data_IF_353568763474
#
_entry.id   IF_353568763474
#
_cell.length_a   1.000
_cell.length_b   1.000
_cell.length_c   1.000
_cell.angle_alpha   90.00
_cell.angle_beta   90.00
_cell.angle_gamma   90.00
#
_symmetry.space_group_name_H-M   'P 1'
#
loop_
_entity.id
_entity.type
_entity.pdbx_description
1 polymer ?
#
# COMPACT_ATOMS: atom_id res chain seq x y z
N UNK A 1 20.94 4.11 5.09
CA UNK A 1 20.85 4.78 3.75
C UNK A 1 21.46 6.58 4.72
N UNK A 2 22.76 6.25 4.50
CA UNK A 2 23.35 8.10 4.91
C UNK A 2 23.48 9.27 3.72
N UNK A 3 22.35 10.13 3.19
CA UNK A 3 22.04 10.74 2.63
C UNK A 3 23.25 12.20 2.13
N UNK A 4 24.36 12.02 2.93
CA UNK A 4 25.55 12.88 3.52
C UNK A 4 26.22 13.46 1.66
N UNK A 5 25.25 14.21 0.94
CA UNK A 5 25.76 15.23 -0.39
C UNK A 5 25.46 14.17 -1.76
N UNK A 6 24.90 12.98 -1.69
CA UNK A 6 24.60 12.21 -2.69
C UNK A 6 23.44 12.02 -3.31
N UNK A 7 22.70 13.64 -2.88
CA UNK A 7 21.12 13.02 -3.25
C UNK A 7 20.96 13.34 -4.73
N UNK A 8 21.56 14.22 -5.55
CA UNK A 8 21.02 14.00 -7.09
C UNK A 8 21.99 12.72 -7.43
N UNK A 9 22.72 11.59 -7.20
CA UNK A 9 23.64 10.31 -7.23
C UNK A 9 22.50 9.84 -7.20
N UNK A 10 21.57 9.93 -6.62
CA UNK A 10 20.60 8.66 -5.21
C UNK A 10 19.69 8.52 -7.17
N UNK A 11 19.21 10.08 -7.91
CA UNK A 11 18.13 10.50 -8.91
C UNK A 11 18.60 9.61 -9.73
N UNK A 12 19.96 9.74 -10.01
CA UNK A 12 20.85 8.88 -11.15
C UNK A 12 20.85 7.35 -11.28
N UNK A 13 20.92 7.29 -9.82
CA UNK A 13 21.19 5.61 -9.45
C UNK A 13 19.83 5.14 -9.96
N UNK A 14 18.69 5.91 -9.17
CA UNK A 14 17.35 5.39 -9.20
C UNK A 14 16.76 5.19 -10.80
N UNK A 15 17.22 5.68 -12.04
CA UNK A 15 17.44 5.67 -13.43
C UNK A 15 16.21 5.67 -13.85
N UNK A 16 15.56 4.86 -15.13
CA UNK A 16 14.11 4.56 -15.48
C UNK A 16 13.68 4.02 -14.32
N UNK A 17 13.64 2.79 -13.84
CA UNK A 17 12.90 2.01 -13.06
C UNK A 17 12.15 3.21 -12.16
N UNK A 18 12.96 4.05 -11.40
CA UNK A 18 12.19 4.85 -10.31
C UNK A 18 11.44 5.77 -10.80
N UNK A 19 12.30 7.03 -12.40
CA UNK A 19 11.34 7.49 -12.92
C UNK A 19 9.87 7.10 -13.19
N UNK A 20 9.88 6.21 -13.97
CA UNK A 20 8.20 5.38 -14.47
C UNK A 20 8.00 4.80 -13.09
N UNK A 21 8.45 4.31 -12.15
CA UNK A 21 7.88 4.21 -10.87
C UNK A 21 7.15 5.34 -10.63
N UNK A 22 7.46 5.93 -10.25
CA UNK A 22 7.43 7.64 -9.77
C UNK A 22 5.96 8.17 -10.42
N UNK A 23 6.10 8.03 -11.78
CA UNK A 23 4.82 8.40 -12.47
C UNK A 23 3.93 7.65 -12.69
N UNK A 24 3.86 5.95 -12.71
CA UNK A 24 2.70 4.97 -12.13
C UNK A 24 2.79 5.30 -11.03
N UNK A 25 3.26 5.69 -9.72
CA UNK A 25 2.56 5.70 -8.49
C UNK A 25 1.68 7.27 -8.30
N UNK A 26 2.22 8.02 -9.39
CA UNK A 26 1.16 9.82 -9.09
C UNK A 26 0.03 9.25 -9.26
N UNK A 27 -0.52 8.51 -10.61
CA UNK A 27 -1.99 7.99 -11.34
C UNK A 27 -2.44 7.62 -10.06
N UNK A 28 -1.53 6.62 -9.62
CA UNK A 28 -2.25 6.16 -8.12
C UNK A 28 -3.10 6.90 -6.85
N UNK A 29 -1.77 8.19 -6.52
CA UNK A 29 -2.13 9.29 -5.61
C UNK A 29 -3.25 9.77 -5.98
N UNK A 30 -3.18 10.19 -7.77
CA UNK A 30 -4.45 11.12 -7.97
C UNK A 30 -5.60 9.76 -7.76
N UNK A 31 -5.89 8.97 -8.33
CA UNK A 31 -7.00 8.22 -8.26
C UNK A 31 -7.32 7.64 -6.72
N UNK A 32 -6.69 7.69 -5.39
CA UNK A 32 -6.98 7.64 -4.38
C UNK A 32 -7.63 8.81 -3.82
N UNK A 33 -7.08 10.07 -4.17
CA UNK A 33 -7.71 11.41 -3.49
C UNK A 33 -9.00 11.49 -4.42
N UNK A 34 -9.22 11.33 -5.52
CA UNK A 34 -10.47 11.46 -6.62
C UNK A 34 -11.56 10.59 -5.76
N UNK A 35 -11.19 8.97 -5.66
CA UNK A 35 -12.09 8.10 -4.76
C UNK A 35 -12.45 8.27 -3.43
N UNK A 36 -11.29 9.10 -2.23
CA UNK A 36 -11.70 9.52 -1.12
C UNK A 36 -13.17 11.12 -1.55
N UNK A 37 -12.93 11.93 -2.26
CA UNK A 37 -14.10 12.62 -2.72
C UNK A 37 -15.20 12.25 -3.44
N UNK A 38 -15.26 10.93 -4.27
CA UNK A 38 -16.09 10.63 -5.09
C UNK A 38 -17.18 9.07 -4.46
N UNK A 39 -16.57 8.67 -3.44
CA UNK A 39 -17.15 7.03 -3.20
C UNK A 39 -16.78 7.04 -1.04
N UNK A 40 -17.65 6.14 -0.78
CA UNK A 40 -16.98 6.11 0.56
C UNK A 40 -15.73 5.61 1.38
N UNK A 41 -15.14 6.02 2.38
CA UNK A 41 -14.28 5.38 2.82
C UNK A 41 -13.87 3.82 3.08
N UNK A 42 -14.96 3.20 3.03
CA UNK A 42 -15.06 1.85 3.11
C UNK A 42 -14.78 1.41 2.17
N UNK A 43 -15.66 1.60 0.58
CA UNK A 43 -15.43 1.49 -0.75
C UNK A 43 -14.28 1.43 -0.86
N UNK A 44 -13.62 2.69 -0.45
CA UNK A 44 -12.09 3.14 -1.30
C UNK A 44 -11.20 2.09 -0.30
N UNK A 45 -11.02 1.72 0.92
CA UNK A 45 -10.54 0.87 1.56
C UNK A 45 -10.51 -0.54 1.12
N UNK A 46 -11.35 -0.86 0.96
CA UNK A 46 -11.72 -2.13 0.72
C UNK A 46 -11.19 -2.77 -0.91
N UNK A 47 -11.76 -1.56 -1.74
CA UNK A 47 -10.87 -1.69 -3.53
C UNK A 47 -9.30 -1.80 -3.20
N UNK A 48 -8.57 -0.63 -2.39
CA UNK A 48 -7.17 -1.13 -2.01
C UNK A 48 -6.52 -2.31 -1.61
N UNK A 49 -7.61 -2.53 -0.16
CA UNK A 49 -7.24 -4.20 -0.02
C UNK A 49 -6.98 -5.30 -1.38
N UNK A 50 -7.54 -5.08 -1.89
CA UNK A 50 -7.39 -6.32 -3.24
C UNK A 50 -6.07 -6.42 -3.98
N UNK A 51 -5.19 -4.97 -3.70
CA UNK A 51 -3.46 -4.95 -3.71
C UNK A 51 -3.00 -6.83 -3.51
N UNK A 52 -3.25 -7.34 -2.74
CA UNK A 52 -2.52 -8.12 -2.16
C UNK A 52 -2.88 -9.26 -3.54
N UNK A 53 -4.21 -9.71 -4.13
CA UNK A 53 -4.54 -9.98 -5.26
C UNK A 53 -3.55 -9.75 -6.37
N UNK A 54 -3.68 -8.45 -6.69
CA UNK A 54 -2.72 -8.01 -7.76
C UNK A 54 -1.38 -8.47 -6.92
N UNK A 55 -0.64 -8.41 -6.06
CA UNK A 55 0.62 -8.70 -5.74
C UNK A 55 1.26 -9.64 -5.86
N UNK A 56 -0.16 -11.78 -5.66
CA UNK A 56 0.03 -12.50 -5.97
C UNK A 56 0.13 -12.81 -7.61
N UNK A 57 -0.86 -12.17 -7.92
CA UNK A 57 -0.85 -12.67 -9.50
C UNK A 57 0.64 -11.63 -10.39
N UNK A 58 0.72 -10.76 -10.11
CA UNK A 58 2.03 -9.78 -10.20
C UNK A 58 3.44 -10.55 -10.09
N UNK A 59 3.68 -11.18 -8.81
CA UNK A 59 4.41 -11.90 -8.08
C UNK A 59 4.55 -13.16 -9.04
N UNK A 60 3.78 -13.65 -9.27
CA UNK A 60 3.76 -14.77 -9.79
C UNK A 60 3.66 -15.28 -11.35
N UNK A 61 3.78 -13.76 -12.07
CA UNK A 61 4.23 -13.95 -13.73
C UNK A 61 5.03 -13.39 -14.03
N UNK A 62 4.97 -12.16 -13.14
CA UNK A 62 6.39 -11.29 -13.25
C UNK A 62 8.08 -11.47 -12.67
N UNK A 63 7.65 -12.22 -11.47
CA UNK A 63 9.00 -12.82 -10.58
C UNK A 63 9.06 -14.37 -10.43
N UNK A 64 8.15 -15.16 -11.22
CA UNK A 64 8.34 -16.32 -11.08
C UNK A 64 8.00 -16.59 -9.72
N UNK A 65 7.17 -16.31 -8.71
CA UNK A 65 7.16 -16.52 -7.76
C UNK A 65 5.83 -18.06 -6.84
N UNK A 66 6.64 -18.92 -6.63
CA UNK A 66 5.59 -20.10 -6.26
C UNK A 66 4.85 -19.89 -5.07
N UNK A 67 3.53 -19.58 -5.10
CA UNK A 67 2.94 -19.25 -3.68
C UNK A 67 2.42 -20.75 -3.15
N UNK A 68 2.66 -20.62 -1.85
CA UNK A 68 2.65 -22.07 -1.43
C UNK A 68 1.55 -22.02 -1.01
N UNK A 69 0.81 -23.14 -0.45
CA UNK A 69 -0.56 -24.10 -0.06
C UNK A 69 -0.79 -22.93 1.30
N UNK A 70 -0.07 -22.77 2.10
CA UNK A 70 0.11 -21.38 3.36
C UNK A 70 -0.46 -20.21 2.78
N UNK A 71 0.50 -19.77 1.98
CA UNK A 71 -0.08 -18.11 1.67
C UNK A 71 -0.96 -18.26 0.77
N UNK A 72 -1.88 -19.24 -0.04
CA UNK A 72 -3.10 -19.12 -0.59
C UNK A 72 -3.53 -18.91 0.61
N UNK A 73 -3.78 -19.59 1.41
CA UNK A 73 -4.68 -20.07 2.58
C UNK A 73 -5.01 -18.33 3.16
N UNK A 74 -3.67 -18.05 3.80
CA UNK A 74 -3.68 -16.51 4.18
C UNK A 74 -4.31 -15.62 3.38
N UNK A 75 -4.47 -15.72 1.85
CA UNK A 75 -4.77 -14.68 1.43
C UNK A 75 -6.16 -15.17 1.08
N UNK A 76 -6.84 -16.03 1.21
CA UNK A 76 -8.07 -16.34 1.42
C UNK A 76 -9.24 -15.79 2.89
N UNK A 77 -7.87 -16.16 3.64
CA UNK A 77 -8.43 -15.58 5.09
C UNK A 77 -8.44 -14.36 5.46
N UNK A 78 -7.25 -13.64 4.79
CA UNK A 78 -6.95 -12.13 4.76
C UNK A 78 -8.53 -11.40 4.15
N UNK A 79 -8.83 -11.90 3.23
CA UNK A 79 -9.70 -11.29 1.89
C UNK A 79 -10.92 -10.99 2.69
N UNK A 80 -11.13 -12.54 3.00
CA UNK A 80 -13.06 -12.94 3.96
C UNK A 80 -12.32 -11.92 6.04
N UNK A 81 -11.39 -11.90 6.07
CA UNK A 81 -11.50 -11.12 7.44
C UNK A 81 -11.14 -9.48 6.68
N UNK A 82 -10.99 -9.17 5.42
CA UNK A 82 -11.85 -7.70 5.16
C UNK A 82 -12.40 -7.37 5.05
N UNK A 83 -13.83 -8.01 3.86
CA UNK A 83 -15.40 -8.34 3.83
C UNK A 83 -15.62 -8.21 5.45
N UNK A 84 -15.66 -8.84 6.11
CA UNK A 84 -16.41 -8.71 7.11
C UNK A 84 -16.08 -7.66 8.16
N UNK A 85 -15.11 -6.89 7.82
CA UNK A 85 -14.43 -6.08 8.32
C UNK A 85 -15.27 -4.52 8.30
N UNK A 86 -15.00 -4.62 6.30
CA UNK A 86 -15.98 -3.42 5.74
C UNK A 86 -17.10 -3.74 5.09
N UNK A 87 -17.44 -4.93 4.90
CA UNK A 87 -18.86 -5.36 4.12
C UNK A 87 -20.19 -4.85 4.38
N UNK A 88 -20.49 -4.51 5.42
CA UNK A 88 -22.18 -3.68 5.71
C UNK A 88 -21.75 -2.36 6.18
N UNK A 89 -20.69 -1.77 5.98
CA UNK A 89 -20.40 -0.33 5.30
C UNK A 89 -19.92 -0.25 3.72
N UNK A 90 -20.23 -1.47 2.90
CA UNK A 90 -19.93 -0.64 1.29
C UNK A 90 -21.17 -0.65 0.95
N UNK A 91 -21.42 0.37 0.16
CA UNK A 91 -22.68 0.93 -0.36
C UNK A 91 -22.36 1.08 -1.40
N UNK A 92 -23.75 0.43 -2.31
CA UNK A 92 -23.92 0.29 -3.92
C UNK A 92 -24.01 1.75 -3.79
N UNK A 93 -23.55 2.04 -5.32
CA UNK A 93 -23.40 3.62 -5.98
C UNK A 93 -21.90 4.03 -6.47
N UNK A 94 -21.79 4.85 -6.73
CA UNK A 94 -20.31 5.58 -7.00
C UNK A 94 -19.09 4.67 -7.79
N UNK A 95 -19.77 4.18 -8.96
CA UNK A 95 -18.39 3.72 -9.50
C UNK A 95 -17.34 4.46 -9.70
N UNK A 96 -17.69 5.77 -10.04
CA UNK A 96 -16.51 6.60 -10.83
C UNK A 96 -15.07 6.58 -10.24
N UNK A 97 -15.45 7.04 -8.44
CA UNK A 97 -15.09 6.75 -7.27
C UNK A 97 -14.41 5.35 -7.08
N UNK A 98 -14.91 4.07 -7.29
CA UNK A 98 -14.75 2.94 -6.87
C UNK A 98 -13.64 2.84 -8.16
N UNK A 99 -14.14 2.84 -9.83
CA UNK A 99 -13.08 2.38 -10.82
C UNK A 99 -11.69 3.66 -10.16
N UNK A 100 -11.68 4.61 -9.85
CA UNK A 100 -10.73 5.36 -9.49
C UNK A 100 -9.65 4.83 -8.59
N UNK A 101 -10.61 4.20 -7.29
CA UNK A 101 -9.57 3.58 -6.12
C UNK A 101 -9.13 2.18 -6.96
N UNK A 102 -9.17 1.43 -8.00
CA UNK A 102 -8.76 0.28 -8.71
C UNK A 102 -7.58 0.47 -9.31
N UNK A 103 -7.35 2.12 -9.39
CA UNK A 103 -5.96 2.22 -10.12
C UNK A 103 -5.44 1.74 -8.87
N UNK A 104 -5.07 2.35 -7.75
CA UNK A 104 -4.25 2.52 -6.42
C UNK A 104 -3.62 0.71 -6.73
N UNK A 105 -4.45 -0.25 -6.23
CA UNK A 105 -4.07 -1.60 -5.83
C UNK A 105 -3.15 -2.06 -6.89
N UNK A 106 -3.38 -1.80 -8.00
CA UNK A 106 -2.85 -2.30 -9.45
C UNK A 106 -1.58 -1.35 -9.48
N UNK A 107 -1.19 0.08 -9.20
CA UNK A 107 0.04 0.52 -9.11
C UNK A 107 0.90 0.75 -8.18
N UNK A 108 0.40 0.01 -6.91
CA UNK A 108 0.80 -0.33 -5.69
C UNK A 108 1.80 -1.50 -5.69
N UNK A 109 0.96 -2.72 -6.61
CA UNK A 109 1.24 -4.12 -7.06
C UNK A 109 2.82 -4.12 -8.20
N UNK A 110 2.51 -2.91 -9.43
CA UNK A 110 3.34 -2.89 -10.17
C UNK A 110 4.87 -2.26 -9.03
N UNK A 111 5.22 -1.28 -8.23
CA UNK A 111 5.75 -0.71 -7.17
C UNK A 111 6.63 -1.70 -6.73
N UNK A 112 5.90 -2.35 -5.76
CA UNK A 112 6.48 -4.14 -5.37
C UNK A 112 7.13 -4.54 -6.25
N UNK A 113 6.40 -4.97 -7.22
CA UNK A 113 7.48 -5.82 -8.42
C UNK A 113 8.51 -5.05 -8.99
N UNK A 114 8.88 -3.49 -9.04
CA UNK A 114 10.02 -2.96 -9.48
C UNK A 114 11.00 -3.07 -8.48
N UNK A 115 10.44 -3.06 -7.46
CA UNK A 115 11.16 -2.81 -6.50
C UNK A 115 12.34 -3.69 -6.06
N UNK A 116 11.35 -5.31 -6.03
CA UNK A 116 11.91 -6.71 -6.10
C UNK A 116 12.74 -6.94 -7.42
N UNK A 117 12.21 -6.22 -8.39
CA UNK A 117 13.08 -6.76 -9.78
C UNK A 117 14.40 -6.29 -9.35
N UNK A 118 14.45 -4.91 -8.90
CA UNK A 118 15.38 -3.78 -8.81
C UNK A 118 15.76 -3.65 -7.38
N UNK A 119 16.10 -4.68 -6.66
CA UNK A 119 16.57 -4.50 -5.20
C UNK A 119 17.74 -3.24 -4.75
N UNK A 120 18.77 -3.80 -5.85
CA UNK A 120 19.68 -2.43 -5.17
C UNK A 120 19.47 -0.83 -5.54
N UNK A 121 18.03 -1.03 -6.21
CA UNK A 121 18.19 0.84 -6.62
C UNK A 121 17.30 1.27 -5.83
N UNK A 122 17.58 2.27 -5.40
CA UNK A 122 16.86 3.13 -4.40
C UNK A 122 15.53 4.05 -4.94
N UNK A 123 14.10 3.40 -4.47
CA UNK A 123 13.09 4.36 -5.05
C UNK A 123 12.52 4.91 -4.55
N UNK A 124 13.50 5.25 -3.01
CA UNK A 124 12.83 6.54 -2.70
C UNK A 124 12.91 8.07 -3.23
N UNK A 125 13.61 7.94 -4.47
CA UNK A 125 13.36 9.02 -5.56
C UNK A 125 12.11 8.78 -6.38
N UNK A 126 11.39 7.53 -6.33
CA UNK A 126 10.15 7.69 -7.04
C UNK A 126 9.19 8.17 -6.63
N UNK A 127 8.87 8.56 -5.50
CA UNK A 127 8.30 9.17 -4.42
C UNK A 127 8.32 10.60 -4.82
N UNK A 128 9.28 11.45 -5.24
CA UNK A 128 9.52 12.85 -5.48
C UNK A 128 9.22 12.80 -6.40
N UNK A 129 9.48 12.00 -7.59
CA UNK A 129 8.60 12.25 -9.08
C UNK A 129 7.37 11.83 -9.03
N UNK A 130 6.85 10.96 -7.97
CA UNK A 130 5.17 10.98 -7.87
C UNK A 130 4.43 12.10 -7.23
N UNK A 131 5.16 12.45 -6.00
CA UNK A 131 4.78 13.98 -5.29
C UNK A 131 4.49 14.93 -6.62
N UNK A 132 5.36 14.95 -7.21
CA UNK A 132 5.90 16.20 -8.21
C UNK A 132 4.60 16.08 -9.52
N UNK A 133 4.68 14.79 -9.79
CA UNK A 133 3.56 14.49 -10.88
C UNK A 133 2.01 14.78 -10.45
N UNK A 134 1.79 14.10 -9.12
CA UNK A 134 0.67 14.45 -8.67
C UNK A 134 0.59 15.90 -8.16
N UNK A 135 1.20 16.88 -7.53
CA UNK A 135 1.17 18.52 -7.68
C UNK A 135 1.02 18.78 -9.12
N UNK A 136 1.15 18.54 -10.43
CA UNK A 136 1.51 18.62 -11.67
C UNK A 136 -0.15 18.47 -12.23
N UNK A 137 -0.94 17.48 -11.57
CA UNK A 137 -2.01 16.55 -12.00
C UNK A 137 -2.92 17.90 -11.01
N UNK A 138 -2.87 18.01 -10.27
CA UNK A 138 -3.79 18.84 -9.20
C UNK A 138 -4.02 20.12 -9.50
N UNK A 139 -2.36 20.20 -10.20
CA UNK A 139 -2.56 22.41 -10.56
C UNK A 139 -3.26 22.30 -11.76
N UNK A 140 -3.45 21.22 -12.34
CA UNK A 140 -4.35 21.42 -13.99
C UNK A 140 -5.55 21.16 -13.58
N UNK A 141 -6.29 20.30 -12.65
CA UNK A 141 -7.56 19.91 -12.64
C UNK A 141 -8.22 21.05 -11.35
N UNK A 142 -7.45 21.74 -10.94
CA UNK A 142 -7.92 22.82 -9.61
C UNK A 142 -8.44 23.40 -10.27
N UNK A 143 -10.04 24.07 -9.82
CA UNK A 143 -10.87 25.23 -9.99
C UNK A 143 -10.22 26.37 -8.92
N UNK A 144 -9.59 26.28 -7.83
CA UNK A 144 -8.78 27.25 -7.05
C UNK A 144 -7.40 27.00 -6.60
N UNK A 145 -6.43 27.59 -6.47
CA UNK A 145 -4.86 27.18 -5.78
C UNK A 145 -5.03 28.01 -4.72
N UNK A 146 -5.95 28.54 -4.31
CA UNK A 146 -5.58 28.90 -2.78
C UNK A 146 -5.60 27.61 -1.58
N UNK A 147 -4.35 27.42 -1.36
CA UNK A 147 -4.21 26.78 0.34
C UNK A 147 -4.06 27.39 1.34
N UNK A 148 -4.72 26.83 2.29
CA UNK A 148 -4.51 27.67 3.69
C UNK A 148 -3.30 26.69 4.46
N UNK A 149 -2.57 27.86 4.99
CA UNK A 149 -0.60 27.84 5.72
C UNK A 149 -1.65 26.27 6.89
N UNK A 150 -2.85 26.33 6.80
CA UNK A 150 -3.02 25.09 7.57
C UNK A 150 -3.27 23.49 7.28
N UNK A 151 -3.94 23.68 5.71
CA UNK A 151 -3.81 22.53 4.79
C UNK A 151 -2.56 22.28 4.29
N UNK A 152 -1.55 23.15 4.19
CA UNK A 152 -0.58 22.65 3.81
C UNK A 152 0.37 22.37 4.94
N UNK A 153 0.33 22.68 6.57
CA UNK A 153 0.87 22.11 7.01
C UNK A 153 0.59 20.34 7.80
N UNK A 154 -1.15 20.46 7.11
CA UNK A 154 -1.43 18.92 7.25
C UNK A 154 -1.29 18.16 6.23
N UNK A 155 -0.95 18.90 4.98
CA UNK A 155 -0.50 17.75 3.95
C UNK A 155 0.96 17.43 3.87
N UNK A 156 2.21 18.78 5.09
CA UNK A 156 3.20 18.21 5.12
C UNK A 156 3.83 17.09 5.92
N UNK A 157 2.73 16.80 7.36
CA UNK A 157 2.39 16.24 7.94
C UNK A 157 2.11 14.60 7.22
N UNK A 158 1.16 14.65 6.84
CA UNK A 158 0.81 13.19 6.02
C UNK A 158 1.70 12.83 4.99
N UNK A 159 2.59 13.83 4.16
CA UNK A 159 3.76 13.65 3.33
C UNK A 159 4.97 13.36 4.08
N UNK A 160 4.98 13.97 4.98
CA UNK A 160 6.85 13.99 5.32
C UNK A 160 6.87 12.42 6.02
N UNK A 161 5.80 12.34 7.29
CA UNK A 161 6.14 11.39 8.57
C UNK A 161 5.02 10.16 7.79
N UNK A 162 3.55 10.94 7.43
CA UNK A 162 3.14 9.23 7.11
C UNK A 162 3.66 8.01 5.67
N UNK A 163 3.51 9.40 4.67
CA UNK A 163 4.06 8.55 3.47
C UNK A 163 5.35 8.11 3.21
N UNK A 164 5.66 9.25 3.55
CA UNK A 164 7.87 9.57 3.76
C UNK A 164 8.12 8.35 4.39
N UNK A 165 7.96 7.69 5.51
CA UNK A 165 8.35 6.83 6.48
C UNK A 165 7.91 5.38 6.04
N UNK A 166 6.71 5.40 5.52
CA UNK A 166 5.84 4.45 5.01
C UNK A 166 6.41 3.84 4.03
N UNK A 167 6.93 4.55 3.39
CA UNK A 167 7.38 4.01 2.10
C UNK A 167 9.18 3.67 2.10
N UNK A 168 9.95 4.37 2.58
CA UNK A 168 11.06 3.83 2.89
C UNK A 168 10.80 2.65 3.80
N UNK A 169 10.29 2.38 4.51
CA UNK A 169 10.08 0.95 5.32
C UNK A 169 9.50 -0.22 4.19
N UNK A 170 8.76 0.25 3.34
CA UNK A 170 8.08 -0.89 2.34
C UNK A 170 9.32 -0.98 1.32
N UNK A 171 9.84 -0.11 1.23
CA UNK A 171 10.70 -0.18 0.17
C UNK A 171 12.22 -1.25 0.68
N UNK A 172 12.42 -0.57 2.04
CA UNK A 172 13.73 -1.61 2.74
C UNK A 172 12.96 -3.38 2.45
N UNK A 173 11.46 -3.36 3.15
CA UNK A 173 10.88 -4.14 3.74
C UNK A 173 10.71 -5.23 2.16
N UNK A 174 9.94 -4.56 1.67
CA UNK A 174 9.41 -5.51 0.36
C UNK A 174 10.90 -6.35 -0.77
N UNK A 175 11.89 -5.57 -0.60
CA UNK A 175 13.13 -6.10 -1.14
C UNK A 175 13.62 -7.57 -1.20
N UNK A 176 13.43 -8.13 -0.34
CA UNK A 176 13.51 -9.35 0.52
C UNK A 176 12.13 -10.41 1.24
N UNK A 177 11.26 -9.85 0.48
CA UNK A 177 10.02 -10.20 0.77
C UNK A 177 9.32 -10.60 -0.10
N UNK A 178 8.89 -12.36 -0.61
CA UNK A 178 7.68 -12.34 -1.44
C UNK A 178 6.74 -11.51 -1.84
N UNK A 179 6.16 -11.29 -3.04
CA UNK A 179 5.52 -10.09 -3.49
C UNK A 179 3.73 -10.35 -2.79
N UNK A 180 2.94 -11.41 -2.60
CA UNK A 180 1.89 -12.41 -1.88
C UNK A 180 2.25 -11.61 0.00
N UNK A 181 3.60 -11.81 0.22
CA UNK A 181 3.72 -12.00 1.58
C UNK A 181 3.46 -10.46 2.02
N UNK A 182 4.28 -9.45 1.20
CA UNK A 182 4.12 -8.10 1.43
C UNK A 182 2.69 -7.55 1.93
N UNK A 183 2.02 -8.26 0.73
CA UNK A 183 0.60 -7.82 0.48
C UNK A 183 -0.23 -8.15 1.98
N UNK A 184 -0.45 -9.59 2.60
CA UNK A 184 -1.14 -10.01 3.60
C UNK A 184 -0.56 -9.23 4.65
N UNK A 185 1.29 -8.76 5.29
CA UNK A 185 1.35 -8.07 6.20
C UNK A 185 0.55 -6.66 6.44
N UNK A 186 0.93 -5.93 5.19
CA UNK A 186 0.28 -4.34 5.01
C UNK A 186 -1.04 -4.90 5.35
N UNK A 187 -2.12 -5.91 5.27
CA UNK A 187 -3.63 -5.37 6.00
C UNK A 187 -3.48 -5.37 7.44
N UNK A 188 -1.94 -5.91 8.17
CA UNK A 188 -2.41 -5.22 9.71
C UNK A 188 -2.44 -3.76 9.94
N UNK A 189 -2.37 -2.61 9.09
CA UNK A 189 -2.72 -1.68 9.12
C UNK A 189 -4.29 -1.64 8.85
N UNK A 190 -4.73 -2.14 8.20
CA UNK A 190 -6.53 -1.90 7.77
C UNK A 190 -6.87 -2.30 9.55
N UNK A 191 -6.37 -3.20 10.38
CA UNK A 191 -7.27 -3.75 11.58
C UNK A 191 -6.22 -2.60 12.76
N UNK A 192 -5.88 -2.32 12.70
CA UNK A 192 -4.94 -0.68 13.77
C UNK A 192 -5.59 0.67 13.59
N UNK A 193 -6.39 0.98 12.39
CA UNK A 193 -7.00 2.19 12.09
C UNK A 193 -8.49 2.03 12.61
N UNK A 194 -9.06 1.24 12.99
CA UNK A 194 -10.07 1.01 14.08
C UNK A 194 -9.35 1.18 15.65
N UNK A 195 -8.42 0.56 15.63
CA UNK A 195 -7.92 0.59 17.05
C UNK A 195 -7.87 1.71 17.74
N UNK A 196 -7.02 2.99 16.55
CA UNK A 196 -6.08 3.97 16.74
C UNK A 196 -7.73 4.97 17.30
N UNK A 197 -8.90 4.53 16.03
CA UNK A 197 -9.62 5.37 16.47
C UNK A 197 -10.49 5.22 17.64
N UNK A 198 -10.61 3.58 18.22
CA UNK A 198 -10.66 3.61 19.62
C UNK A 198 -10.25 4.49 20.72
N UNK A 199 -9.13 4.40 20.53
CA UNK A 199 -8.05 5.02 21.19
C UNK A 199 -7.94 6.33 21.37
N UNK A 200 -7.89 6.87 20.64
CA UNK A 200 -8.01 8.67 20.58
C UNK A 200 -9.41 9.52 20.16
N UNK A 201 -10.68 8.68 19.71
CA UNK A 201 -11.59 9.52 19.09
C UNK A 201 -12.79 8.55 19.99
N UNK A 202 -12.58 7.52 21.09
CA UNK A 202 -13.60 6.82 21.59
C UNK A 202 -14.19 6.32 20.66
N UNK A 203 -14.32 5.76 19.18
CA UNK A 203 -14.94 5.65 18.55
C UNK A 203 -15.04 3.79 18.76
N UNK A 204 -16.31 2.89 19.45
CA UNK A 204 -16.18 1.93 19.24
C UNK A 204 -16.21 0.89 18.19
N UNK A 205 -15.11 0.01 17.60
CA UNK A 205 -15.06 -0.90 16.63
C UNK A 205 -16.81 -1.41 16.42
N UNK A 206 -16.90 -2.20 15.12
CA UNK A 206 -18.50 -3.09 15.15
C UNK A 206 -17.71 -4.60 15.57
N UNK A 207 -18.68 -5.16 15.88
CA UNK A 207 -18.28 -6.99 16.40
C UNK A 207 -17.69 -7.55 14.79
N UNK A 208 -18.32 -7.34 14.03
CA UNK A 208 -17.76 -7.35 12.52
C UNK A 208 -16.50 -6.96 12.32
N UNK A 209 -16.24 -5.94 12.84
CA UNK A 209 -14.49 -5.26 12.62
C UNK A 209 -13.86 -5.82 13.15
N UNK A 210 -14.33 -6.20 14.56
CA UNK A 210 -13.30 -7.14 15.33
C UNK A 210 -12.86 -8.34 15.12
N UNK A 211 -14.35 -9.41 14.23
CA UNK A 211 -14.08 -10.35 14.27
C UNK A 211 -13.00 -10.51 12.53
N UNK A 212 -13.54 -9.89 12.16
CA UNK A 212 -12.60 -9.44 10.26
C UNK A 212 -11.28 -8.75 10.74
N UNK A 213 -10.94 -8.28 11.72
CA UNK A 213 -9.69 -7.65 12.17
C UNK A 213 -8.56 -8.93 12.71
N UNK A 214 -9.51 -10.04 13.29
CA UNK A 214 -8.85 -11.14 14.31
C UNK A 214 -8.56 -11.86 13.06
N UNK A 215 -9.43 -11.91 12.39
CA UNK A 215 -9.34 -13.03 10.86
C UNK A 215 -8.04 -12.87 10.43
N UNK A 216 -7.91 -11.50 10.33
CA UNK A 216 -6.25 -10.29 9.47
C UNK A 216 -5.64 -10.39 9.94
N UNK A 217 -5.40 -10.64 10.97
CA UNK A 217 -3.98 -10.61 12.10
C UNK A 217 -3.69 -12.34 11.97
N UNK A 218 -4.94 -13.14 12.36
CA UNK A 218 -4.44 -14.67 12.25
C UNK A 218 -4.10 -14.99 11.03
N UNK A 219 -4.04 -14.48 10.15
CA UNK A 219 -3.68 -14.70 8.76
C UNK A 219 -1.92 -14.33 8.28
N UNK A 220 -2.46 -12.39 8.93
CA UNK A 220 -0.55 -12.39 8.84
C UNK A 220 0.38 -13.67 10.07
N UNK A 221 -0.46 -13.95 10.86
CA UNK A 221 0.34 -14.82 11.73
C UNK A 221 0.67 -15.90 10.93
N UNK A 222 0.14 -15.96 10.39
CA UNK A 222 0.36 -18.41 9.71
C UNK A 222 1.31 -17.39 8.33
N UNK A 223 1.42 -16.84 7.83
CA UNK A 223 2.50 -16.51 7.06
C UNK A 223 3.62 -15.87 7.25
N UNK A 224 3.58 -15.21 8.95
CA UNK A 224 4.85 -15.08 9.17
C UNK A 224 5.36 -16.73 9.73
N UNK A 225 4.43 -17.50 10.09
CA UNK A 225 5.34 -18.58 10.67
C UNK A 225 5.56 -19.62 9.71
N UNK A 226 4.90 -19.64 8.22
CA UNK A 226 5.49 -19.98 6.97
C UNK A 226 6.72 -19.32 6.79
N UNK A 227 7.15 -18.17 6.88
CA UNK A 227 8.43 -17.66 6.56
C UNK A 227 9.35 -17.94 7.47
N UNK A 228 9.41 -18.25 8.52
CA UNK A 228 10.63 -18.42 9.70
C UNK A 228 10.80 -20.05 9.36
N UNK A 229 9.69 -20.93 9.23
CA UNK A 229 9.74 -21.84 8.49
C UNK A 229 10.71 -22.74 7.63
N UNK A 230 10.40 -22.11 6.61
CA UNK A 230 11.19 -21.57 5.35
C UNK A 230 13.20 -21.24 5.36
N UNK A 231 12.99 -20.33 6.36
CA UNK A 231 14.59 -19.82 6.50
C UNK A 231 15.24 -21.04 7.04
N UNK A 232 14.28 -21.69 8.45
CA UNK A 232 15.20 -22.87 9.23
C UNK A 232 15.76 -23.58 8.51
N UNK A 233 14.76 -24.09 7.39
CA UNK A 233 15.18 -24.95 6.60
C UNK A 233 16.23 -24.87 5.64
N UNK A 234 16.73 -23.87 5.18
CA UNK A 234 17.51 -23.30 4.27
C UNK A 234 19.22 -23.01 5.42
N UNK A 235 19.20 -23.07 6.75
CA UNK A 235 19.98 -23.04 7.41
C UNK A 235 20.44 -24.22 7.86
N UNK A 236 19.69 -25.14 7.73
CA UNK A 236 19.88 -26.66 8.33
C UNK A 236 20.26 -27.46 6.95
N UNK A 237 20.51 -27.14 5.85
CA UNK A 237 21.26 -27.69 4.67
C UNK A 237 22.45 -27.30 4.66
#
# INVERSE_FOLDING_TARGET
ISYKGKTLKSFYVSGLPGFFGGIILSIGFCGYVFAMYNTTVANTNFIISLQILFLSVFGYFFLKEKISTTTLISIILAMTGVLLMVGNSLTPGELSGNLAAFSMPIVFAILIIIIRKYPTVDMVPAQFVAGVCSCLIGFLLSTKVMISHHDIFLGFLAGFFQVGFGFIFITIGARTTPSATVGIIMLSESVLGPIWAFLFVSERPSMFGLIGGAIILFAVLLQFYSLLNKRKKIVSD
#
